data_IF_622870398388
#
_entry.id   IF_622870398388
#
_cell.length_a   1.000
_cell.length_b   1.000
_cell.length_c   1.000
_cell.angle_alpha   90.00
_cell.angle_beta   90.00
_cell.angle_gamma   90.00
#
_symmetry.space_group_name_H-M   'P 1'
#
loop_
_entity.id
_entity.type
_entity.pdbx_description
1 polymer ?
#
# COMPACT_ATOMS: atom_id res chain seq x y z
N UNK A 1 -2.85 11.82 12.42
CA UNK A 1 -2.75 13.00 13.32
C UNK A 1 -4.12 13.50 13.02
N UNK A 2 -4.18 14.46 11.17
CA UNK A 2 -4.98 15.74 11.45
C UNK A 2 -6.52 14.94 11.31
N UNK A 3 -6.26 13.19 10.86
CA UNK A 3 -7.36 12.64 10.85
C UNK A 3 -8.45 12.48 11.73
N UNK A 4 -7.23 12.26 13.18
CA UNK A 4 -7.59 12.20 14.33
C UNK A 4 -8.17 13.30 14.66
N UNK A 5 -7.80 14.30 14.76
CA UNK A 5 -7.94 15.37 15.62
C UNK A 5 -9.25 16.24 14.81
N UNK A 6 -9.43 15.71 13.37
CA UNK A 6 -11.00 16.14 13.12
C UNK A 6 -12.31 14.83 12.85
N UNK A 7 -11.46 13.55 13.48
CA UNK A 7 -12.66 12.85 14.56
C UNK A 7 -12.95 13.36 15.78
N UNK A 8 -12.37 13.52 16.48
CA UNK A 8 -12.55 13.79 18.08
C UNK A 8 -12.73 14.95 18.22
N UNK A 9 -12.74 16.20 17.14
CA UNK A 9 -13.03 17.41 16.89
C UNK A 9 -14.35 17.41 16.93
N UNK A 10 -14.96 16.63 15.72
CA UNK A 10 -16.43 16.28 15.66
C UNK A 10 -17.19 15.71 16.58
N UNK A 11 -16.57 15.06 17.17
CA UNK A 11 -17.55 14.00 18.46
C UNK A 11 -17.60 14.94 19.62
N UNK A 12 -16.37 16.01 19.98
CA UNK A 12 -16.88 17.27 20.84
C UNK A 12 -17.63 18.15 20.29
N UNK A 13 -17.59 18.70 19.15
CA UNK A 13 -18.17 19.30 18.68
C UNK A 13 -17.30 20.75 18.79
N UNK A 14 -16.18 20.79 18.31
CA UNK A 14 -15.00 22.04 18.35
C UNK A 14 -15.07 22.99 17.04
N UNK A 15 -15.23 24.31 17.36
CA UNK A 15 -15.51 25.02 16.36
C UNK A 15 -14.25 25.23 15.62
N UNK A 16 -13.90 25.16 14.38
CA UNK A 16 -12.77 25.89 13.49
C UNK A 16 -11.38 26.07 14.50
N UNK A 17 -11.64 27.32 14.72
CA UNK A 17 -10.47 28.12 15.47
C UNK A 17 -10.21 27.29 16.73
N UNK A 18 -10.92 26.27 17.33
CA UNK A 18 -10.54 25.33 18.54
C UNK A 18 -9.86 24.24 18.10
N UNK A 19 -10.52 23.67 17.08
CA UNK A 19 -9.61 22.82 16.13
C UNK A 19 -8.16 23.20 16.00
N UNK A 20 -7.54 24.63 15.83
CA UNK A 20 -6.38 24.87 15.33
C UNK A 20 -5.93 25.10 16.86
N UNK A 21 -6.41 25.88 17.31
CA UNK A 21 -5.39 26.11 19.24
C UNK A 21 -5.34 24.34 20.07
N UNK A 22 -6.27 23.51 19.73
CA UNK A 22 -6.30 22.33 20.37
C UNK A 22 -5.18 21.38 19.91
N UNK A 23 -4.83 21.47 18.22
CA UNK A 23 -3.95 20.78 17.45
C UNK A 23 -2.33 21.44 17.92
N UNK A 24 -1.90 23.02 17.92
CA UNK A 24 -0.93 23.75 18.23
C UNK A 24 -0.90 23.20 19.58
N UNK A 25 -1.98 23.44 20.88
CA UNK A 25 -1.59 22.84 22.09
C UNK A 25 -0.91 21.36 22.40
N UNK A 26 -0.92 20.49 21.63
CA UNK A 26 -1.08 18.88 21.49
C UNK A 26 0.37 18.79 20.39
N UNK A 27 0.38 19.65 19.66
CA UNK A 27 1.71 19.50 18.83
C UNK A 27 2.86 18.87 19.43
N UNK A 28 4.00 18.47 18.78
CA UNK A 28 5.38 17.88 19.36
C UNK A 28 6.17 19.45 19.87
N UNK A 29 7.00 19.61 20.73
CA UNK A 29 7.65 20.41 21.71
C UNK A 29 8.05 21.58 20.56
N UNK A 30 9.04 20.43 19.75
CA UNK A 30 9.59 21.05 18.83
C UNK A 30 9.61 21.67 17.37
N UNK A 31 7.95 21.43 17.32
CA UNK A 31 7.15 21.85 16.22
C UNK A 31 5.88 22.64 16.47
N UNK A 32 5.93 23.18 17.72
CA UNK A 32 4.75 24.07 17.86
C UNK A 32 4.95 25.39 18.21
N UNK A 33 6.90 25.69 17.97
CA UNK A 33 6.31 27.51 17.89
C UNK A 33 7.12 27.56 16.42
N UNK A 34 6.71 26.50 15.21
CA UNK A 34 6.85 26.51 14.19
C UNK A 34 4.78 26.76 13.47
N UNK A 35 4.16 25.54 14.35
CA UNK A 35 2.48 25.60 13.86
C UNK A 35 1.85 27.34 14.63
N UNK A 36 2.21 27.78 15.95
CA UNK A 36 1.47 28.67 16.64
C UNK A 36 1.98 30.10 15.60
N UNK A 37 3.08 29.93 14.70
CA UNK A 37 3.45 31.00 13.48
C UNK A 37 2.00 30.85 12.45
N UNK A 38 1.20 29.88 12.24
CA UNK A 38 0.12 29.77 11.00
C UNK A 38 -1.19 29.49 11.97
N UNK A 39 -1.30 29.75 12.78
CA UNK A 39 -2.50 29.84 13.56
C UNK A 39 -3.45 31.04 13.23
N UNK A 40 -2.83 32.20 13.53
CA UNK A 40 -3.81 33.46 13.58
C UNK A 40 -4.58 33.76 12.19
N UNK A 41 -5.72 34.00 11.96
CA UNK A 41 -6.60 34.14 11.21
C UNK A 41 -6.71 33.15 9.82
N UNK A 42 -6.64 31.95 10.56
CA UNK A 42 -6.23 30.50 9.79
C UNK A 42 -7.72 29.65 10.00
N UNK A 43 -8.69 29.35 8.78
CA UNK A 43 -9.51 28.14 8.89
C UNK A 43 -8.70 26.81 9.07
N UNK A 44 -9.94 26.04 9.64
CA UNK A 44 -9.01 24.42 9.84
C UNK A 44 -8.19 23.83 8.52
N UNK A 45 -9.05 24.32 7.22
CA UNK A 45 -8.41 23.61 6.32
C UNK A 45 -7.21 24.15 5.51
N UNK A 46 -7.18 25.67 5.77
CA UNK A 46 -5.80 26.79 5.53
C UNK A 46 -4.84 26.16 6.28
N UNK A 47 -5.06 25.98 7.46
CA UNK A 47 -3.86 25.37 8.63
C UNK A 47 -3.27 23.92 8.35
N UNK A 48 -4.56 23.08 8.05
CA UNK A 48 -4.18 22.11 7.72
C UNK A 48 -3.15 21.82 6.33
N UNK A 49 -3.26 22.53 5.35
CA UNK A 49 -2.57 23.01 3.94
C UNK A 49 -1.15 23.29 4.58
N UNK A 50 -1.25 24.63 5.18
CA UNK A 50 0.19 24.97 5.82
C UNK A 50 0.73 24.68 6.22
N UNK A 51 0.51 23.71 7.41
CA UNK A 51 1.38 22.69 8.10
C UNK A 51 1.83 21.40 7.31
N UNK A 52 0.82 20.65 6.57
CA UNK A 52 1.05 20.15 5.29
C UNK A 52 2.14 20.45 4.54
N UNK A 53 2.35 21.76 3.86
CA UNK A 53 3.97 22.25 3.16
C UNK A 53 5.54 22.32 4.14
N UNK A 54 4.87 22.06 5.39
CA UNK A 54 6.36 22.39 6.00
C UNK A 54 7.17 20.96 6.19
N UNK A 55 6.06 19.49 5.94
CA UNK A 55 6.47 18.34 6.13
C UNK A 55 6.47 17.99 4.67
N UNK A 56 7.53 17.69 3.96
CA UNK A 56 7.59 17.03 2.10
C UNK A 56 7.32 15.68 2.72
N UNK A 57 6.58 15.07 2.02
CA UNK A 57 6.15 13.39 2.31
C UNK A 57 5.13 13.12 3.23
N UNK A 58 4.41 14.45 4.60
CA UNK A 58 3.43 13.89 4.74
C UNK A 58 1.95 14.10 3.81
N UNK A 59 2.27 14.53 2.79
CA UNK A 59 1.19 14.47 1.64
C UNK A 59 1.13 12.88 1.62
N UNK A 60 -0.46 12.68 2.14
CA UNK A 60 -1.06 11.12 2.00
C UNK A 60 -1.16 10.86 0.43
N UNK A 61 -0.95 11.38 -0.45
CA UNK A 61 -1.35 11.25 -1.85
C UNK A 61 0.44 10.60 -2.55
N UNK A 62 1.28 10.53 -1.98
CA UNK A 62 2.18 10.64 -2.58
C UNK A 62 3.14 9.28 -0.91
N UNK A 63 2.35 8.57 -0.46
CA UNK A 63 2.80 7.41 0.17
C UNK A 63 3.48 6.53 -0.92
N UNK A 64 3.47 5.87 -1.82
CA UNK A 64 3.67 5.12 -2.77
C UNK A 64 3.80 5.33 -4.27
N UNK A 65 4.79 5.01 -4.80
CA UNK A 65 5.34 5.18 -6.26
C UNK A 65 5.25 3.59 -7.07
N UNK A 66 4.99 3.99 -8.19
CA UNK A 66 5.31 3.01 -9.23
C UNK A 66 6.43 1.89 -9.20
N UNK A 67 7.70 3.34 -8.64
CA UNK A 67 8.91 2.80 -8.89
C UNK A 67 8.94 1.71 -7.17
N UNK A 68 8.26 2.65 -5.99
CA UNK A 68 8.68 1.67 -5.19
C UNK A 68 7.64 -0.09 -4.75
N UNK A 69 6.84 -0.39 -6.08
CA UNK A 69 6.41 -1.26 -6.37
C UNK A 69 6.87 -2.40 -7.37
N UNK A 70 8.04 -1.54 -8.37
CA UNK A 70 8.85 -2.32 -8.89
C UNK A 70 9.73 -2.49 -8.11
N UNK A 71 10.79 -1.56 -7.56
CA UNK A 71 12.00 -2.43 -6.51
C UNK A 71 11.35 -3.04 -5.61
N UNK A 72 9.87 -3.14 -4.97
CA UNK A 72 9.69 -4.62 -4.26
C UNK A 72 9.48 -6.07 -5.39
N UNK A 73 9.02 -5.98 -6.24
CA UNK A 73 8.83 -7.27 -7.27
C UNK A 73 10.34 -7.69 -7.50
N UNK A 74 11.58 -6.49 -7.90
CA UNK A 74 12.38 -7.19 -8.43
C UNK A 74 13.30 -7.17 -7.16
N UNK A 75 13.21 -7.17 -5.93
CA UNK A 75 13.84 -7.65 -5.05
C UNK A 75 13.13 -8.91 -4.67
N UNK A 76 12.06 -9.59 -5.23
CA UNK A 76 11.52 -10.45 -4.61
C UNK A 76 11.61 -11.28 -5.50
N UNK A 77 11.76 -11.24 -7.11
CA UNK A 77 11.93 -12.00 -8.27
C UNK A 77 13.40 -12.59 -8.06
N UNK A 78 14.70 -11.92 -7.62
CA UNK A 78 16.06 -11.95 -7.48
C UNK A 78 15.97 -13.68 -6.41
N UNK A 79 14.83 -13.77 -5.28
CA UNK A 79 14.78 -14.24 -4.09
C UNK A 79 13.67 -15.46 -4.35
N UNK A 80 14.59 -16.74 -4.41
CA UNK A 80 13.53 -17.96 -4.23
C UNK A 80 12.47 -18.37 -3.05
N UNK A 81 11.43 -17.91 -3.86
CA UNK A 81 10.35 -18.40 -2.82
C UNK A 81 9.61 -20.00 -2.39
N UNK A 82 10.39 -20.35 -1.97
CA UNK A 82 10.60 -21.83 -1.51
C UNK A 82 9.37 -21.84 -0.61
N UNK A 83 8.79 -20.87 0.39
CA UNK A 83 7.99 -21.00 1.86
C UNK A 83 6.80 -20.43 1.99
N UNK A 84 6.06 -20.17 2.41
CA UNK A 84 4.99 -20.00 2.39
C UNK A 84 4.73 -18.83 3.23
N UNK A 85 5.61 -18.34 4.13
CA UNK A 85 6.22 -17.69 5.39
C UNK A 85 6.86 -16.56 4.02
N UNK A 86 7.92 -16.72 3.39
CA UNK A 86 8.67 -15.70 2.51
C UNK A 86 7.42 -15.35 1.29
N UNK A 87 6.44 -16.14 0.73
CA UNK A 87 5.21 -15.26 -0.10
C UNK A 87 4.11 -14.51 0.51
N UNK A 88 3.90 -15.32 2.01
CA UNK A 88 3.42 -14.43 2.71
C UNK A 88 3.67 -12.83 3.08
N UNK A 89 5.10 -12.53 3.19
CA UNK A 89 5.97 -11.40 3.50
C UNK A 89 5.56 -10.48 1.82
N UNK A 90 6.13 -11.49 1.03
CA UNK A 90 5.88 -10.48 -0.72
C UNK A 90 4.19 -10.12 -0.75
N UNK A 91 3.73 -10.97 -0.70
CA UNK A 91 1.88 -10.91 -1.37
C UNK A 91 1.16 -9.30 -0.05
N UNK A 92 1.78 -8.99 1.25
CA UNK A 92 1.31 -8.29 2.01
C UNK A 92 1.52 -6.90 1.45
N UNK A 93 3.41 -7.01 1.38
CA UNK A 93 4.34 -5.92 0.92
C UNK A 93 3.40 -5.39 0.00
N UNK A 94 3.45 -6.24 -1.38
CA UNK A 94 2.83 -5.97 -2.50
C UNK A 94 1.67 -5.51 -2.39
N UNK A 95 0.01 -6.22 -1.95
CA UNK A 95 -0.90 -5.54 -1.41
C UNK A 95 -1.30 -4.11 -0.79
N UNK A 96 0.14 -3.77 0.23
CA UNK A 96 0.08 -2.32 0.66
C UNK A 96 0.52 -0.95 -0.45
N UNK A 97 0.81 -1.80 -1.26
CA UNK A 97 1.73 -0.36 -2.22
C UNK A 97 0.70 -0.35 -3.19
N UNK A 98 0.41 -1.81 -3.90
CA UNK A 98 -0.65 -1.76 -5.37
C UNK A 98 -1.94 -1.30 -4.76
N UNK A 99 -2.70 -1.81 -3.47
CA UNK A 99 -3.67 -1.21 -3.25
C UNK A 99 -3.83 0.63 -2.95
N UNK A 100 -2.59 1.02 -2.33
CA UNK A 100 -2.70 2.46 -2.41
C UNK A 100 -2.67 3.29 -3.81
N UNK A 101 -2.00 2.42 -4.75
CA UNK A 101 -1.70 3.07 -5.84
C UNK A 101 -3.06 2.50 -6.40
N UNK A 102 -4.01 1.94 -6.40
CA UNK A 102 -5.08 1.62 -7.33
C UNK A 102 -6.35 2.60 -6.75
N UNK A 103 -6.43 3.18 -5.37
CA UNK A 103 -7.07 3.78 -4.20
C UNK A 103 -6.45 5.22 -5.00
N UNK A 104 -5.51 5.59 -5.79
CA UNK A 104 -5.13 7.12 -6.37
C UNK A 104 -5.05 6.67 -8.29
N UNK A 105 -6.15 5.68 -8.96
CA UNK A 105 -5.88 5.44 -10.25
C UNK A 105 -4.88 5.54 -11.06
N UNK A 106 -3.68 5.10 -10.24
CA UNK A 106 -2.25 5.18 -10.62
C UNK A 106 -1.75 3.88 -11.15
N UNK A 107 -2.45 2.24 -11.29
CA UNK A 107 -2.46 1.27 -11.43
C UNK A 107 -3.87 0.56 -11.89
N UNK A 108 -4.18 -0.04 -12.94
CA UNK A 108 -5.60 -1.23 -12.97
C UNK A 108 -4.74 -2.16 -12.38
N UNK A 109 -6.41 -3.36 -11.96
CA UNK A 109 -6.51 -4.60 -11.34
C UNK A 109 -5.95 -5.59 -12.21
N UNK A 110 -5.43 -4.99 -13.87
CA UNK A 110 -4.90 -6.23 -14.22
C UNK A 110 -3.35 -5.97 -14.12
N UNK A 111 -3.18 -4.89 -14.30
CA UNK A 111 -1.57 -4.10 -14.15
C UNK A 111 -0.62 -4.69 -12.79
N UNK A 112 -1.76 -4.79 -11.96
CA UNK A 112 -1.57 -5.32 -10.25
C UNK A 112 -1.18 -6.86 -10.62
N UNK A 113 -2.41 -7.66 -11.16
CA UNK A 113 -2.09 -8.89 -11.48
C UNK A 113 -0.60 -9.61 -12.40
N UNK A 114 -0.60 -8.61 -13.32
CA UNK A 114 0.90 -9.31 -14.09
C UNK A 114 1.82 -8.58 -13.45
N UNK A 115 1.70 -7.52 -12.29
CA UNK A 115 2.95 -7.36 -11.58
C UNK A 115 3.37 -7.91 -10.64
N UNK A 116 2.42 -8.76 -9.86
CA UNK A 116 2.59 -10.00 -9.29
C UNK A 116 3.38 -11.14 -9.52
N UNK A 117 2.61 -11.29 -10.75
CA UNK A 117 3.32 -12.44 -11.33
C UNK A 117 4.73 -12.15 -11.73
N UNK A 118 5.00 -10.73 -12.34
CA UNK A 118 6.47 -10.63 -12.01
C UNK A 118 7.42 -10.90 -10.67
N UNK A 119 7.00 -10.81 -10.03
CA UNK A 119 7.87 -10.40 -8.55
C UNK A 119 8.18 -11.95 -8.02
N UNK A 120 7.52 -12.56 -8.89
CA UNK A 120 8.07 -14.31 -8.76
C UNK A 120 9.54 -15.10 -8.99
N UNK A 121 10.35 -15.72 -8.49
CA UNK A 121 11.44 -16.36 -9.81
C UNK A 121 11.05 -17.15 -10.81
N UNK A 122 11.41 -17.43 -11.92
CA UNK A 122 11.46 -17.98 -12.41
C UNK A 122 11.10 -19.24 -12.95
N UNK A 123 11.30 -20.10 -11.50
CA UNK A 123 10.78 -21.32 -11.43
C UNK A 123 9.74 -21.67 -10.99
N UNK A 124 9.63 -20.96 -9.22
CA UNK A 124 8.27 -20.47 -8.87
C UNK A 124 7.05 -20.37 -9.84
N UNK A 125 7.58 -19.68 -10.44
CA UNK A 125 6.70 -18.70 -11.60
C UNK A 125 5.98 -19.57 -12.80
N UNK A 126 6.40 -20.47 -13.38
CA UNK A 126 6.50 -22.05 -14.11
C UNK A 126 5.56 -22.40 -13.46
N UNK A 127 5.49 -22.71 -11.87
CA UNK A 127 5.04 -23.70 -11.39
C UNK A 127 3.11 -23.20 -11.10
N UNK A 128 3.59 -22.20 -10.89
CA UNK A 128 1.74 -21.26 -10.76
C UNK A 128 1.05 -21.53 -11.70
N UNK A 129 2.41 -21.33 -13.47
CA UNK A 129 1.30 -20.55 -14.53
C UNK A 129 0.81 -22.63 -15.11
N UNK A 130 1.85 -23.01 -14.48
CA UNK A 130 0.89 -24.79 -14.97
C UNK A 130 0.05 -24.57 -14.16
N UNK A 131 -0.32 -24.53 -12.70
CA UNK A 131 -1.24 -25.17 -11.59
C UNK A 131 -2.80 -23.96 -12.48
N UNK A 132 -2.35 -22.85 -12.73
CA UNK A 132 -3.64 -21.78 -13.39
C UNK A 132 -4.54 -22.19 -14.22
N UNK A 133 -2.88 -23.30 -15.18
CA UNK A 133 -3.67 -23.70 -16.52
C UNK A 133 -4.46 -24.76 -16.06
N UNK A 134 -3.89 -25.70 -15.50
CA UNK A 134 -4.57 -27.25 -14.76
C UNK A 134 -6.11 -26.84 -13.70
N UNK A 135 -5.96 -25.41 -13.51
CA UNK A 135 -7.44 -24.91 -12.71
C UNK A 135 -8.66 -24.38 -13.48
N UNK A 136 -7.81 -24.11 -15.01
CA UNK A 136 -8.89 -23.08 -15.93
C UNK A 136 -8.35 -23.44 -17.15
N UNK A 137 -8.65 -24.73 -17.70
CA UNK A 137 -8.05 -24.94 -19.01
C UNK A 137 -8.62 -24.29 -20.00
N UNK A 138 -9.56 -23.52 -19.98
CA UNK A 138 -10.51 -22.44 -20.79
C UNK A 138 -10.12 -20.98 -21.24
N UNK A 139 -9.26 -20.38 -20.26
CA UNK A 139 -8.62 -19.59 -19.52
C UNK A 139 -7.90 -19.03 -21.27
N UNK A 140 -8.05 -18.06 -21.46
CA UNK A 140 -7.34 -17.05 -23.04
C UNK A 140 -6.15 -16.63 -22.43
N UNK A 141 -5.17 -16.94 -22.97
CA UNK A 141 -3.42 -16.49 -23.06
C UNK A 141 -3.65 -15.05 -22.74
N UNK A 142 -4.17 -14.33 -23.41
CA UNK A 142 -3.89 -12.91 -23.23
C UNK A 142 -4.67 -12.09 -22.18
N UNK A 143 -5.62 -13.09 -21.02
CA UNK A 143 -6.06 -12.50 -20.67
C UNK A 143 -5.28 -12.77 -18.96
N UNK A 144 -5.36 -11.45 -18.31
CA UNK A 144 -4.34 -11.86 -16.64
C UNK A 144 -5.16 -12.62 -15.87
N UNK A 145 -4.52 -13.13 -15.17
CA UNK A 145 -5.45 -13.74 -14.11
C UNK A 145 -5.42 -13.16 -12.80
N UNK A 146 -6.81 -13.44 -12.32
CA UNK A 146 -6.99 -12.35 -10.90
C UNK A 146 -5.86 -12.56 -9.51
N UNK A 147 -5.69 -11.35 -9.23
CA UNK A 147 -4.53 -11.85 -8.06
C UNK A 147 -5.37 -12.95 -7.17
N UNK A 148 -6.74 -13.24 -7.17
CA UNK A 148 -6.92 -14.36 -6.01
C UNK A 148 -6.88 -15.52 -6.68
N UNK A 149 -6.90 -15.75 -7.93
CA UNK A 149 -6.39 -16.92 -8.70
C UNK A 149 -4.82 -17.46 -8.53
N UNK A 150 -4.01 -15.96 -8.59
CA UNK A 150 -2.97 -16.12 -8.50
C UNK A 150 -2.54 -16.69 -7.15
N UNK A 151 -3.24 -15.84 -6.02
CA UNK A 151 -2.79 -16.33 -4.57
C UNK A 151 -3.10 -17.62 -4.08
N UNK A 152 -4.29 -18.63 -4.52
CA UNK A 152 -4.83 -19.70 -4.05
C UNK A 152 -3.42 -20.81 -4.75
N UNK A 153 -2.89 -20.48 -6.00
CA UNK A 153 -2.20 -21.09 -6.98
C UNK A 153 -0.71 -21.26 -6.18
N UNK A 154 -0.28 -20.22 -5.76
CA UNK A 154 0.77 -19.98 -5.44
C UNK A 154 1.00 -20.90 -4.44
N UNK A 155 0.06 -20.94 -2.82
CA UNK A 155 -0.36 -21.41 -1.78
C UNK A 155 -0.22 -22.96 -2.30
N UNK A 156 -1.30 -23.87 -3.15
CA UNK A 156 -1.33 -25.19 -3.62
C UNK A 156 -0.18 -25.28 -4.30
N UNK A 157 0.98 -24.65 -4.53
CA UNK A 157 2.39 -24.76 -5.64
C UNK A 157 3.37 -25.17 -3.92
N UNK A 158 3.39 -24.29 -2.84
CA UNK A 158 4.20 -24.32 -1.97
C UNK A 158 3.27 -25.39 -0.94
N UNK A 159 2.27 -25.58 -0.71
CA UNK A 159 1.76 -27.21 0.16
C UNK A 159 2.05 -28.39 -0.71
N UNK A 160 2.41 -28.07 -1.87
CA UNK A 160 2.80 -29.32 -2.60
C UNK A 160 4.43 -29.28 -2.45
N UNK A 161 5.11 -28.77 -2.24
CA UNK A 161 6.43 -29.29 -1.71
C UNK A 161 6.45 -29.21 -0.57
N UNK A 162 6.26 -29.31 0.62
CA UNK A 162 6.23 -30.06 1.77
C UNK A 162 6.01 -31.26 1.98
N UNK A 163 5.23 -31.59 1.08
CA UNK A 163 5.07 -33.33 1.10
C UNK A 163 6.44 -33.54 0.29
N UNK A 164 6.87 -33.52 0.05
CA UNK A 164 8.27 -34.04 -0.96
C UNK A 164 9.75 -34.03 0.08
N UNK A 165 9.33 -33.59 1.61
CA UNK A 165 10.37 -33.92 2.31
C UNK A 165 10.38 -34.85 3.53
#
# INVERSE_FOLDING_TARGET
>A
FFDDVDQLAEIANLTEYQKVIYTVRYAPTDDRELWEYFMPGSTWNSFKGKIGALYPGSDRDRLYSLNDLTVLTEMYEEKMMDSTETFGKYYRAFCKISYFLKSKDRITGGEISTRFMSGFDPTFRRRIDAQLRAETPAHHPEDPYELSQIYSAALFVLSCKSDQR
#
